data_IF_775287290133
#
_entry.id   IF_775287290133
#
_cell.length_a   1.000
_cell.length_b   1.000
_cell.length_c   1.000
_cell.angle_alpha   90.00
_cell.angle_beta   90.00
_cell.angle_gamma   90.00
#
_symmetry.space_group_name_H-M   'P 1'
#
loop_
_entity.id
_entity.type
_entity.pdbx_description
1 polymer ?
#
# COMPACT_ATOMS: atom_id res chain seq x y z
N UNK A 1 -10.69 6.27 6.73
CA UNK A 1 -9.62 5.35 7.75
C UNK A 1 -10.26 4.47 8.28
N UNK A 2 -11.36 4.92 9.57
CA UNK A 2 -11.54 4.27 10.36
C UNK A 2 -12.36 3.19 9.99
N UNK A 3 -13.82 3.02 8.83
CA UNK A 3 -14.21 2.04 8.40
C UNK A 3 -13.37 1.00 7.55
N UNK A 4 -11.84 1.20 7.45
CA UNK A 4 -10.86 -0.09 7.10
C UNK A 4 -10.26 -0.38 8.16
N UNK A 5 -9.89 0.09 9.26
CA UNK A 5 -9.24 0.15 10.36
C UNK A 5 -7.59 0.76 10.54
N UNK A 6 -7.65 1.76 9.31
CA UNK A 6 -6.59 2.34 9.12
C UNK A 6 -6.08 3.30 10.06
N UNK A 7 -4.91 3.70 10.32
CA UNK A 7 -4.20 4.50 10.90
C UNK A 7 -3.31 4.93 10.12
N UNK A 8 -2.77 6.60 10.37
CA UNK A 8 -2.35 7.41 9.07
C UNK A 8 -0.89 7.07 8.96
N UNK A 9 -0.03 5.59 9.25
CA UNK A 9 1.17 5.40 8.85
C UNK A 9 0.50 4.18 7.06
N UNK A 10 -0.73 4.03 7.20
CA UNK A 10 -1.63 3.13 6.17
C UNK A 10 -1.36 4.17 5.24
N UNK A 11 -2.20 5.17 5.56
CA UNK A 11 -2.66 6.10 4.27
C UNK A 11 -1.15 6.65 3.35
N UNK A 12 -0.20 6.55 3.63
CA UNK A 12 1.36 6.80 2.90
C UNK A 12 1.23 5.66 1.63
N UNK A 13 1.66 4.24 1.97
CA UNK A 13 1.29 3.54 1.35
C UNK A 13 0.48 3.29 0.41
N UNK A 14 -0.95 3.33 0.86
CA UNK A 14 -2.10 3.45 -0.40
C UNK A 14 -1.90 4.52 -0.94
N UNK A 15 -1.83 5.84 -0.76
CA UNK A 15 -1.54 6.95 -1.46
C UNK A 15 -0.06 6.66 -2.90
N UNK A 16 0.82 6.38 -2.31
CA UNK A 16 1.88 5.79 -3.09
C UNK A 16 1.59 4.93 -4.14
N UNK A 17 0.69 3.67 -3.75
CA UNK A 17 0.48 2.94 -4.48
C UNK A 17 -0.90 2.84 -5.45
N UNK A 18 -1.42 4.14 -5.00
CA UNK A 18 -2.39 5.20 -6.09
C UNK A 18 -1.97 5.74 -7.01
N UNK A 19 -0.84 6.30 -6.77
CA UNK A 19 0.29 6.99 -8.30
C UNK A 19 0.98 5.80 -9.16
N UNK A 20 0.76 4.43 -9.18
CA UNK A 20 1.48 3.56 -9.45
C UNK A 20 0.60 2.45 -9.49
N UNK A 21 -0.36 2.56 -10.77
CA UNK A 21 -1.66 1.49 -10.66
C UNK A 21 -0.89 0.07 -11.64
N UNK A 22 0.61 0.09 -12.16
CA UNK A 22 0.92 -0.63 -12.56
C UNK A 22 1.63 -1.57 -11.39
N UNK A 23 1.76 -1.09 -10.37
CA UNK A 23 2.48 -1.76 -9.40
C UNK A 23 4.02 -1.67 -9.36
N UNK A 24 4.62 -1.25 -7.87
CA UNK A 24 5.92 -0.62 -7.32
C UNK A 24 6.26 -2.20 -6.74
N UNK A 25 7.75 -2.71 -6.84
CA UNK A 25 8.27 -3.34 -6.33
C UNK A 25 7.98 -2.79 -5.05
N UNK A 26 8.31 -3.73 -3.77
CA UNK A 26 9.11 -2.89 -2.23
C UNK A 26 10.39 -2.68 -2.29
N UNK A 27 11.68 -2.53 -3.03
CA UNK A 27 12.70 -1.81 -2.40
C UNK A 27 12.03 -0.28 -3.15
N UNK A 28 11.44 -0.31 -4.25
CA UNK A 28 10.54 1.47 -5.06
C UNK A 28 9.91 1.91 -3.81
N UNK A 29 9.18 0.98 -3.34
CA UNK A 29 8.20 1.40 -2.55
C UNK A 29 8.95 2.04 -0.88
N UNK A 30 9.94 1.04 -0.55
CA UNK A 30 10.86 1.55 1.02
C UNK A 30 11.65 2.71 0.25
N UNK A 31 12.10 3.49 -0.87
CA UNK A 31 12.27 4.48 -1.07
C UNK A 31 11.56 5.57 -1.51
N UNK A 32 10.47 5.78 -1.67
CA UNK A 32 8.98 6.22 -1.70
C UNK A 32 8.57 6.99 -0.62
N UNK A 33 8.98 5.90 0.31
CA UNK A 33 7.99 6.07 1.65
C UNK A 33 8.94 6.21 2.68
N UNK A 34 10.89 6.76 2.43
CA UNK A 34 11.45 7.05 3.27
C UNK A 34 11.45 5.89 4.30
N UNK A 35 11.17 4.71 4.20
CA UNK A 35 11.09 3.29 5.14
C UNK A 35 12.08 2.53 5.07
N UNK A 36 12.59 1.60 6.04
CA UNK A 36 13.03 0.44 6.09
C UNK A 36 12.46 -1.09 5.50
N UNK A 37 12.97 -1.76 4.87
CA UNK A 37 12.35 -2.95 4.56
C UNK A 37 11.22 -3.72 5.63
N UNK A 38 12.25 -4.08 7.05
CA UNK A 38 10.71 -4.18 7.52
C UNK A 38 9.33 -3.43 8.07
N UNK A 39 9.14 -2.19 8.32
CA UNK A 39 8.52 -1.66 8.30
C UNK A 39 7.48 -1.82 6.89
N UNK A 40 7.96 -1.67 5.23
CA UNK A 40 7.50 -1.70 4.66
C UNK A 40 6.72 -3.38 5.03
N UNK A 41 7.62 -4.53 4.92
CA UNK A 41 7.00 -6.20 4.87
C UNK A 41 5.64 -5.87 5.99
N UNK A 42 5.99 -5.31 7.68
CA UNK A 42 4.65 -5.19 7.72
C UNK A 42 3.45 -4.50 7.83
N UNK A 43 3.67 -2.98 6.65
CA UNK A 43 2.78 -2.67 6.65
C UNK A 43 1.94 -3.45 5.36
N UNK A 44 2.93 -4.37 4.51
CA UNK A 44 2.42 -4.96 3.59
C UNK A 44 1.88 -6.03 3.87
N UNK A 45 2.14 -6.74 5.10
CA UNK A 45 1.32 -8.17 5.61
C UNK A 45 -0.22 -7.31 5.94
N UNK A 46 -0.15 -6.17 6.61
CA UNK A 46 -1.26 -6.02 7.23
C UNK A 46 -2.47 -5.29 6.27
N UNK A 47 -1.99 -4.77 5.46
CA UNK A 47 -2.66 -4.37 4.12
C UNK A 47 -3.33 -5.42 3.54
N UNK A 48 -2.61 -6.69 2.87
CA UNK A 48 -2.82 -7.75 2.36
C UNK A 48 -3.49 -8.84 3.41
N UNK A 49 -3.45 -8.81 4.22
CA UNK A 49 -4.71 -9.55 4.96
C UNK A 49 -5.66 -8.89 5.22
N UNK A 50 -5.90 -7.34 5.36
CA UNK A 50 -7.20 -6.68 4.69
C UNK A 50 -7.70 -6.68 3.63
N UNK A 51 -7.07 -7.20 2.39
CA UNK A 51 -7.30 -7.51 1.06
C UNK A 51 -7.20 -5.94 -0.13
N UNK A 52 -6.50 -4.96 0.71
CA UNK A 52 -5.98 -4.10 0.42
C UNK A 52 -5.12 -4.16 -1.06
N UNK A 53 -3.95 -4.62 -0.66
CA UNK A 53 -3.22 -5.02 -1.68
C UNK A 53 -3.04 -6.35 -1.90
N UNK A 54 -1.89 -6.66 -3.15
CA UNK A 54 -1.54 -7.87 -3.40
C UNK A 54 -0.39 -7.49 -4.35
N UNK A 55 0.34 -8.99 -4.59
CA UNK A 55 1.55 -9.29 -5.11
C UNK A 55 1.63 -9.64 -6.38
N UNK A 56 2.01 -9.28 -7.34
CA UNK A 56 2.20 -9.20 -8.04
C UNK A 56 3.38 -10.11 -9.18
N UNK A 57 3.71 -11.12 -9.47
CA UNK A 57 5.10 -11.54 -9.45
C UNK A 57 5.53 -12.46 -8.14
N UNK A 58 6.72 -13.60 -8.51
CA UNK A 58 7.40 -14.07 -7.59
C UNK A 58 8.27 -13.30 -6.18
N UNK A 59 9.22 -13.97 -6.20
CA UNK A 59 10.68 -13.38 -5.46
C UNK A 59 10.99 -11.80 -6.24
N UNK A 60 11.01 -10.71 -5.46
CA UNK A 60 10.78 -9.30 -6.43
C UNK A 60 9.33 -8.71 -7.00
N UNK A 61 8.29 -9.40 -7.20
CA UNK A 61 6.96 -9.07 -7.29
C UNK A 61 6.87 -7.49 -7.26
N UNK A 62 5.89 -6.89 -7.77
CA UNK A 62 5.15 -5.34 -7.94
C UNK A 62 3.90 -5.88 -6.50
N UNK A 63 3.99 -4.50 -5.84
CA UNK A 63 2.65 -4.78 -5.04
C UNK A 63 1.88 -3.45 -5.89
N UNK A 64 0.32 -4.08 -5.59
CA UNK A 64 -1.02 -3.17 -6.42
C UNK A 64 -1.53 -2.96 -5.46
N UNK A 65 -2.47 -2.20 -5.72
CA UNK A 65 -3.78 -1.75 -4.88
C UNK A 65 -4.98 -2.87 -5.64
N UNK A 66 -5.73 -3.54 -4.56
CA UNK A 66 -7.06 -4.48 -5.23
C UNK A 66 -8.21 -3.41 -5.46
N UNK A 67 -9.26 -3.57 -5.80
CA UNK A 67 -10.20 -2.85 -5.92
C UNK A 67 -10.33 -2.01 -4.63
N UNK A 68 -10.92 -2.65 -3.38
CA UNK A 68 -10.86 -2.47 -2.30
C UNK A 68 -9.88 -1.33 -1.70
N UNK A 69 -8.52 -1.52 -2.34
CA UNK A 69 -7.54 -0.81 -1.72
C UNK A 69 -7.42 0.55 -2.40
N UNK A 70 -8.17 0.68 -3.64
CA UNK A 70 -8.13 1.76 -4.76
C UNK A 70 -9.31 2.56 -3.87
N UNK A 71 -10.02 1.83 -3.51
CA UNK A 71 -11.32 2.92 -3.27
C UNK A 71 -10.81 3.19 -1.59
N UNK A 72 -10.34 2.76 -0.71
CA UNK A 72 -9.54 3.26 0.47
C UNK A 72 -8.92 4.43 0.14
N UNK A 73 -7.43 4.55 -0.91
CA UNK A 73 -6.78 5.19 -1.30
C UNK A 73 -7.39 6.53 -1.74
N UNK A 74 -8.52 6.56 -2.69
CA UNK A 74 -9.09 7.32 -2.49
C UNK A 74 -9.47 8.51 -1.76
N UNK A 75 -10.70 8.00 -0.80
CA UNK A 75 -10.90 8.45 0.81
C UNK A 75 -9.37 8.88 1.35
N UNK A 76 -8.84 8.13 1.64
CA UNK A 76 -7.69 9.11 2.17
C UNK A 76 -6.71 9.97 1.52
N UNK A 77 -6.98 10.18 0.28
CA UNK A 77 -6.81 11.48 -0.44
C UNK A 77 -7.56 12.91 -0.79
N UNK A 78 -9.23 12.27 -0.03
CA UNK A 78 -10.18 13.04 -0.20
C UNK A 78 -10.02 13.89 1.27
N UNK A 79 -9.22 13.49 1.86
CA UNK A 79 -9.21 13.69 3.55
C UNK A 79 -7.37 14.78 4.08
N UNK A 80 -6.85 14.12 3.45
CA UNK A 80 -5.27 15.00 3.20
C UNK A 80 -5.60 16.20 2.47
#
# INVERSE_FOLDING_TARGET
MKAYGLKGAHATYLTILYRYPAGITVPELCELCLKDKSDASRMLAILEEKGLVRKEGGYGGAVLLTEAGRAAAIQVRQRA
#
